data_IF_921532280007
#
_entry.id   IF_921532280007
#
_cell.length_a   1.000
_cell.length_b   1.000
_cell.length_c   1.000
_cell.angle_alpha   90.00
_cell.angle_beta   90.00
_cell.angle_gamma   90.00
#
_symmetry.space_group_name_H-M   'P 1'
#
loop_
_entity.id
_entity.type
_entity.pdbx_description
1 polymer ?
#
# COMPACT_ATOMS: atom_id res chain seq x y z
N UNK A 1 -42.99 5.38 30.70
CA UNK A 1 -42.63 4.83 31.04
C UNK A 1 -42.73 3.71 29.60
N UNK A 2 -43.49 4.14 28.29
CA UNK A 2 -43.69 3.49 27.44
C UNK A 2 -42.12 4.03 25.85
N UNK A 3 -41.82 5.52 26.67
CA UNK A 3 -40.81 6.17 25.41
C UNK A 3 -39.41 5.70 25.84
N UNK A 4 -38.91 5.14 27.32
CA UNK A 4 -37.73 4.71 27.25
C UNK A 4 -37.84 3.26 27.03
N UNK A 5 -38.87 2.18 26.77
CA UNK A 5 -38.61 0.81 25.96
C UNK A 5 -38.78 1.41 24.79
N UNK A 6 -38.98 2.35 24.07
CA UNK A 6 -39.29 2.53 22.56
C UNK A 6 -37.24 2.85 22.36
N UNK A 7 -37.12 3.73 23.56
CA UNK A 7 -35.67 4.19 23.23
C UNK A 7 -34.75 3.37 23.13
N UNK A 8 -34.85 2.37 24.43
CA UNK A 8 -34.06 1.14 24.53
C UNK A 8 -33.91 -0.06 23.26
N UNK A 9 -35.60 -0.18 22.81
CA UNK A 9 -35.26 -1.28 21.73
C UNK A 9 -34.50 -0.84 20.65
N UNK A 10 -34.73 0.79 20.26
CA UNK A 10 -33.94 1.18 19.07
C UNK A 10 -32.45 1.29 18.91
N UNK A 11 -32.16 1.31 20.33
CA UNK A 11 -30.04 1.02 20.60
C UNK A 11 -30.10 -0.40 20.45
N UNK A 12 -31.29 -1.07 21.00
CA UNK A 12 -30.55 -2.25 20.88
C UNK A 12 -30.11 -3.11 18.94
N UNK A 13 -31.43 -2.75 18.72
CA UNK A 13 -31.36 -2.70 17.05
C UNK A 13 -30.11 -2.02 16.48
N UNK A 14 -29.60 -0.61 16.36
CA UNK A 14 -28.53 -0.02 16.08
C UNK A 14 -27.43 -0.55 16.49
N UNK A 15 -27.28 -1.12 17.22
CA UNK A 15 -26.19 -2.66 18.05
C UNK A 15 -25.96 -3.18 17.30
N UNK A 16 -27.32 -4.03 17.43
CA UNK A 16 -27.21 -5.16 16.88
C UNK A 16 -26.81 -5.19 15.24
N UNK A 17 -27.36 -3.81 14.33
CA UNK A 17 -27.15 -3.82 13.36
C UNK A 17 -25.47 -3.07 13.10
N UNK A 18 -25.09 -2.46 13.45
CA UNK A 18 -23.50 -2.36 13.51
C UNK A 18 -22.60 -3.66 13.58
N UNK A 19 -22.86 -4.68 15.04
CA UNK A 19 -22.26 -5.57 14.90
C UNK A 19 -22.40 -6.71 14.14
N UNK A 20 -23.26 -6.17 13.31
CA UNK A 20 -23.52 -7.46 11.81
C UNK A 20 -22.76 -6.59 10.84
N UNK A 21 -22.67 -5.50 10.89
CA UNK A 21 -21.83 -4.73 9.99
C UNK A 21 -20.50 -4.95 10.03
N UNK A 22 -20.01 -5.11 11.51
CA UNK A 22 -18.70 -5.31 11.48
C UNK A 22 -18.17 -6.91 11.79
N UNK A 23 -19.61 -7.95 11.53
CA UNK A 23 -18.88 -9.48 11.20
C UNK A 23 -18.78 -9.88 10.06
N UNK A 24 -20.23 -9.11 8.94
CA UNK A 24 -20.39 -8.76 7.63
C UNK A 24 -19.11 -8.35 6.36
N UNK A 25 -18.69 -7.57 6.94
CA UNK A 25 -17.77 -6.76 6.07
C UNK A 25 -15.95 -7.46 6.07
N UNK A 26 -16.06 -8.54 6.70
CA UNK A 26 -14.61 -8.99 6.75
C UNK A 26 -14.32 -10.25 5.26
N UNK A 27 -13.98 -9.63 4.36
CA UNK A 27 -14.16 -10.47 3.42
C UNK A 27 -11.88 -10.59 3.62
N UNK A 28 -11.82 -11.82 3.47
CA UNK A 28 -10.64 -12.32 3.78
C UNK A 28 -9.37 -11.71 2.48
N UNK A 29 -9.09 -11.08 1.91
CA UNK A 29 -7.73 -10.95 0.73
C UNK A 29 -6.78 -12.24 1.01
N UNK A 30 -6.92 -13.14 0.02
CA UNK A 30 -5.58 -14.40 0.05
C UNK A 30 -4.50 -13.52 -0.75
N UNK A 31 -3.75 -12.78 -0.02
CA UNK A 31 -2.07 -12.66 -0.62
C UNK A 31 -1.46 -13.63 -0.64
N UNK A 32 -0.91 -13.71 -1.81
CA UNK A 32 0.36 -14.28 -2.30
C UNK A 32 1.77 -13.60 -1.63
N UNK A 33 2.36 -14.71 -1.39
CA UNK A 33 3.78 -14.21 -0.79
C UNK A 33 4.84 -14.47 -1.83
N UNK A 34 6.23 -13.35 -1.56
CA UNK A 34 6.19 -12.09 -0.89
C UNK A 34 5.65 -11.08 -1.75
N UNK A 35 5.30 -10.30 -0.99
CA UNK A 35 4.46 -8.60 -1.24
C UNK A 35 5.57 -7.76 -1.53
N UNK A 36 5.24 -7.30 -3.02
CA UNK A 36 5.76 -6.20 -2.97
C UNK A 36 4.90 -4.87 -3.16
N UNK A 37 5.63 -4.06 -1.42
CA UNK A 37 4.60 -2.43 -1.81
C UNK A 37 5.89 -1.31 -2.50
N UNK A 38 4.97 -0.76 -3.15
CA UNK A 38 5.13 0.02 -4.31
C UNK A 38 4.60 1.35 -3.48
N UNK A 39 5.84 2.65 -3.41
CA UNK A 39 5.72 3.88 -2.80
C UNK A 39 6.25 4.89 -4.13
N UNK A 40 5.19 6.22 -4.02
CA UNK A 40 5.81 7.08 -4.86
C UNK A 40 7.37 7.84 -4.20
N UNK A 41 7.34 8.14 -3.21
CA UNK A 41 8.15 8.99 -2.84
C UNK A 41 8.37 7.97 -0.98
N UNK A 42 9.97 8.70 -0.85
CA UNK A 42 9.73 8.19 0.75
C UNK A 42 9.30 9.24 1.28
N UNK A 43 8.81 8.11 2.62
CA UNK A 43 7.65 8.64 3.55
C UNK A 43 6.56 7.93 3.63
N UNK A 44 5.92 7.89 2.36
CA UNK A 44 4.10 6.86 1.78
C UNK A 44 4.89 5.37 2.96
N UNK A 45 6.07 5.03 2.85
CA UNK A 45 5.73 3.62 3.70
C UNK A 45 5.42 3.70 5.02
N UNK A 46 5.43 4.95 5.03
CA UNK A 46 5.54 5.10 7.03
C UNK A 46 4.20 5.67 7.54
N UNK A 47 3.59 6.79 6.41
CA UNK A 47 2.57 7.59 6.47
C UNK A 47 1.15 6.53 6.45
N UNK A 48 1.24 6.11 5.01
CA UNK A 48 0.14 5.01 4.94
C UNK A 48 0.13 3.44 4.70
N UNK A 49 1.36 3.42 4.74
CA UNK A 49 1.55 1.69 4.76
C UNK A 49 1.80 1.10 5.92
N UNK A 50 2.77 1.82 6.96
CA UNK A 50 2.85 1.80 7.90
C UNK A 50 2.00 -0.46 8.62
N UNK A 51 0.61 0.39 8.66
CA UNK A 51 -0.24 -0.68 9.37
C UNK A 51 -0.37 -1.97 8.83
N UNK A 52 -0.12 -1.69 6.90
CA UNK A 52 -0.42 -2.99 6.20
C UNK A 52 0.79 -3.54 6.41
N UNK A 53 1.78 -2.48 6.16
CA UNK A 53 3.32 -3.14 6.28
C UNK A 53 3.31 -4.59 8.02
N UNK A 54 3.52 -3.58 8.85
CA UNK A 54 3.48 -4.33 9.78
C UNK A 54 2.05 -5.75 10.09
N UNK A 55 0.88 -5.09 9.80
CA UNK A 55 0.29 -6.71 10.04
C UNK A 55 0.33 -7.41 8.92
N UNK A 56 1.21 -7.50 7.79
CA UNK A 56 1.68 -8.55 6.84
C UNK A 56 2.77 -9.23 7.59
N UNK A 57 4.12 -8.70 8.04
CA UNK A 57 4.76 -9.20 8.57
C UNK A 57 4.80 -9.95 10.07
N UNK A 58 4.07 -9.23 11.03
CA UNK A 58 3.21 -10.17 11.92
C UNK A 58 2.48 -11.14 11.75
N UNK A 59 1.65 -11.55 10.24
CA UNK A 59 1.09 -12.70 9.55
C UNK A 59 2.00 -13.31 9.19
N UNK A 60 3.33 -13.16 9.21
CA UNK A 60 4.85 -14.29 8.42
C UNK A 60 5.01 -14.04 7.13
N UNK A 61 4.35 -12.60 6.40
CA UNK A 61 4.73 -12.37 5.26
C UNK A 61 6.11 -11.94 4.56
N UNK A 62 6.88 -11.88 3.99
CA UNK A 62 8.28 -11.34 3.48
C UNK A 62 7.23 -10.21 2.98
N UNK A 63 7.74 -9.04 3.08
CA UNK A 63 7.17 -7.99 2.32
C UNK A 63 8.80 -6.96 2.02
N UNK A 64 8.37 -6.44 0.46
CA UNK A 64 9.56 -5.69 -0.07
C UNK A 64 9.30 -4.68 -0.57
N UNK A 65 9.79 -3.24 -0.69
CA UNK A 65 9.59 -1.99 -0.97
C UNK A 65 10.34 -1.64 -1.73
N UNK A 66 9.68 -1.22 -2.96
CA UNK A 66 10.04 -0.14 -3.94
C UNK A 66 9.72 1.26 -3.94
N UNK A 67 10.30 1.83 -4.00
CA UNK A 67 10.18 3.45 -4.01
C UNK A 67 10.75 4.20 -5.27
N UNK A 68 9.67 4.53 -6.38
CA UNK A 68 9.40 4.87 -7.45
C UNK A 68 10.50 5.99 -7.83
N UNK A 69 11.05 7.18 -6.56
CA UNK A 69 11.71 8.21 -6.88
C UNK A 69 12.17 8.28 -5.73
N UNK A 70 13.43 9.54 -5.51
CA UNK A 70 14.10 9.86 -4.79
C UNK A 70 13.49 10.59 -3.80
N UNK A 71 12.62 11.49 -3.32
CA UNK A 71 11.50 12.13 -2.92
C UNK A 71 12.94 13.58 -2.90
N UNK A 72 13.31 13.99 -4.53
CA UNK A 72 14.16 15.12 -4.66
C UNK A 72 13.58 16.20 -4.84
N UNK A 73 12.19 16.69 -5.01
CA UNK A 73 11.64 17.85 -4.67
C UNK A 73 12.30 18.86 -4.56
N UNK A 74 12.48 19.26 -3.29
CA UNK A 74 13.17 19.93 -2.59
C UNK A 74 14.84 19.82 -2.32
N UNK A 75 15.14 19.06 -3.07
CA UNK A 75 17.00 19.15 -3.37
C UNK A 75 17.50 18.11 -2.34
N UNK A 76 16.79 17.43 -1.39
CA UNK A 76 17.14 16.64 -0.41
C UNK A 76 17.16 15.22 -0.13
N UNK A 77 16.65 14.48 -2.02
CA UNK A 77 16.94 13.05 -1.80
C UNK A 77 18.04 12.08 -1.58
N UNK A 78 19.30 12.84 -1.48
CA UNK A 78 20.19 12.07 -0.64
C UNK A 78 19.98 11.23 0.94
N UNK A 79 19.09 12.87 1.46
CA UNK A 79 18.80 12.74 2.78
C UNK A 79 18.18 11.87 3.35
N UNK A 80 16.64 11.78 2.05
CA UNK A 80 15.80 10.96 2.24
C UNK A 80 15.91 9.46 1.84
N UNK A 81 16.52 9.57 1.07
CA UNK A 81 16.96 7.74 0.75
C UNK A 81 18.17 7.24 2.23
N UNK A 82 18.45 8.19 2.82
CA UNK A 82 19.05 7.22 4.15
C UNK A 82 18.05 7.52 5.86
N UNK A 83 16.87 8.47 5.27
CA UNK A 83 16.06 7.96 6.33
C UNK A 83 14.85 7.23 6.26
N UNK A 84 14.46 6.78 4.47
CA UNK A 84 13.90 5.75 3.89
C UNK A 84 14.56 4.32 4.81
N UNK A 85 15.60 3.97 3.95
CA UNK A 85 16.95 3.05 4.55
C UNK A 85 16.51 2.75 6.30
N UNK A 86 16.73 3.64 7.16
CA UNK A 86 16.50 3.84 8.12
C UNK A 86 14.59 3.08 8.94
N UNK A 87 13.95 3.60 8.05
CA UNK A 87 12.54 3.04 8.46
C UNK A 87 12.26 1.71 7.66
N UNK A 88 12.96 1.34 6.48
CA UNK A 88 12.56 0.32 5.77
C UNK A 88 13.01 -0.72 6.83
N UNK A 89 14.16 -0.32 7.50
CA UNK A 89 14.61 -1.59 8.46
C UNK A 89 14.08 -1.94 10.11
N UNK A 90 13.34 -0.33 10.07
CA UNK A 90 12.30 -0.37 11.33
C UNK A 90 11.21 -1.37 11.40
N UNK A 91 10.69 -1.39 10.04
CA UNK A 91 9.28 -1.54 9.55
C UNK A 91 9.34 -3.33 9.42
N UNK A 92 10.99 -3.75 9.00
CA UNK A 92 11.40 -4.92 9.23
C UNK A 92 11.27 -5.69 7.26
N UNK A 93 11.59 -4.46 6.38
CA UNK A 93 11.08 -4.86 5.33
C UNK A 93 12.51 -5.68 5.03
N UNK A 94 12.41 -6.77 3.69
CA UNK A 94 13.13 -7.71 3.41
C UNK A 94 14.49 -7.15 2.79
N UNK A 95 13.41 -6.34 1.57
CA UNK A 95 14.35 -5.93 0.48
C UNK A 95 13.83 -4.76 -0.06
N UNK A 96 15.09 -3.44 -0.12
CA UNK A 96 14.18 -1.66 -0.58
C UNK A 96 15.03 -1.90 -2.08
N UNK A 97 14.31 -1.59 -3.01
CA UNK A 97 14.69 -0.23 -3.90
C UNK A 97 14.46 0.68 -4.48
N UNK A 98 15.17 2.15 -4.41
CA UNK A 98 15.01 3.25 -4.61
C UNK A 98 15.70 3.78 -5.60
N UNK A 99 14.27 3.87 -7.03
CA UNK A 99 14.66 4.42 -7.90
C UNK A 99 15.36 5.98 -8.15
N UNK A 100 16.65 6.01 -9.03
CA UNK A 100 16.87 7.49 -9.09
C UNK A 100 17.20 7.82 -10.84
N UNK A 101 16.16 7.90 -11.24
CA UNK A 101 15.80 8.08 -13.14
C UNK A 101 15.65 9.59 -13.16
N UNK A 102 16.30 9.92 -14.15
CA UNK A 102 15.42 11.32 -14.69
C UNK A 102 14.51 11.60 -15.50
N UNK A 103 13.92 10.08 -15.88
CA UNK A 103 12.46 10.42 -16.20
C UNK A 103 11.26 9.77 -15.08
N UNK A 104 11.37 9.87 -14.22
CA UNK A 104 10.60 9.83 -13.09
C UNK A 104 10.97 10.58 -11.77
N UNK A 105 10.68 11.85 -12.41
CA UNK A 105 11.53 13.13 -11.27
C UNK A 105 10.05 12.83 -10.24
N UNK A 106 10.60 13.85 -9.23
CA UNK A 106 8.99 13.99 -8.06
C UNK A 106 8.65 15.63 -8.34
N UNK A 107 7.34 15.72 -8.01
CA UNK A 107 7.15 17.05 -8.42
C UNK A 107 5.47 17.39 -9.12
N UNK A 108 4.84 18.27 -8.54
CA UNK A 108 3.22 18.77 -9.10
C UNK A 108 3.10 18.57 -10.94
N UNK A 109 3.87 19.32 -10.96
CA UNK A 109 4.01 19.10 -12.79
C UNK A 109 5.00 17.82 -13.09
N UNK A 110 5.35 16.85 -12.91
CA UNK A 110 5.88 15.69 -13.21
C UNK A 110 4.85 14.63 -13.86
N UNK A 111 5.21 14.40 -15.06
CA UNK A 111 4.20 13.25 -15.51
C UNK A 111 5.32 12.08 -15.68
N UNK A 112 4.94 10.70 -15.30
CA UNK A 112 5.76 9.76 -15.31
C UNK A 112 4.91 8.88 -16.91
N UNK A 113 6.11 8.18 -17.42
CA UNK A 113 5.28 6.87 -18.62
C UNK A 113 4.72 5.94 -17.99
N UNK A 114 3.71 5.71 -17.82
CA UNK A 114 3.17 4.62 -17.52
C UNK A 114 3.87 3.21 -17.68
N UNK A 115 4.32 3.24 -18.72
CA UNK A 115 5.57 2.11 -19.58
C UNK A 115 6.64 1.93 -18.73
N UNK A 116 7.21 2.84 -17.90
CA UNK A 116 8.32 3.34 -17.65
C UNK A 116 8.12 2.55 -16.28
N UNK A 117 7.08 2.74 -15.78
CA UNK A 117 6.35 2.98 -14.25
C UNK A 117 6.33 0.85 -14.38
N UNK A 118 5.53 0.80 -15.35
CA UNK A 118 4.84 -0.75 -15.70
C UNK A 118 6.46 -1.35 -15.50
N UNK A 119 7.67 -1.38 -16.14
CA UNK A 119 8.68 -1.94 -16.82
C UNK A 119 9.70 -1.95 -15.56
N UNK A 120 9.48 -0.82 -14.77
CA UNK A 120 10.49 -1.17 -13.84
C UNK A 120 9.61 -1.75 -12.26
N UNK A 121 8.74 -1.74 -12.42
CA UNK A 121 7.53 -2.65 -11.34
C UNK A 121 7.96 -4.27 -11.43
N UNK A 122 7.72 -4.29 -12.72
CA UNK A 122 7.80 -5.66 -13.22
C UNK A 122 9.63 -6.77 -13.31
N UNK A 123 10.67 -5.11 -13.55
CA UNK A 123 11.95 -5.80 -13.22
C UNK A 123 12.22 -6.22 -11.88
N UNK A 124 11.57 -5.10 -11.04
CA UNK A 124 11.90 -5.80 -9.51
C UNK A 124 10.83 -6.53 -8.87
N UNK A 125 9.80 -6.74 -9.33
CA UNK A 125 8.83 -8.21 -8.90
C UNK A 125 9.69 -9.58 -9.84
N UNK A 126 10.59 -9.25 -11.04
CA UNK A 126 10.84 -10.46 -11.08
C UNK A 126 12.47 -10.84 -10.30
N UNK A 127 13.43 -9.81 -9.93
CA UNK A 127 14.52 -9.55 -8.99
C UNK A 127 13.92 -10.13 -7.43
N UNK A 128 13.02 -9.50 -6.97
CA UNK A 128 12.48 -9.81 -5.78
C UNK A 128 11.69 -11.45 -5.80
N UNK A 129 11.40 -11.89 -6.83
CA UNK A 129 10.42 -12.59 -7.30
C UNK A 129 8.82 -12.55 -6.14
N UNK A 130 8.48 -11.23 -6.31
CA UNK A 130 7.54 -10.97 -5.13
C UNK A 130 6.23 -11.67 -6.07
N UNK A 131 5.21 -11.75 -5.51
CA UNK A 131 3.96 -12.70 -6.08
C UNK A 131 3.02 -11.27 -5.77
N UNK A 132 2.85 -10.91 -4.73
CA UNK A 132 1.78 -9.73 -5.19
C UNK A 132 2.41 -8.44 -4.72
N UNK A 133 1.73 -7.36 -5.77
CA UNK A 133 1.89 -5.86 -5.12
C UNK A 133 0.82 -4.98 -4.61
N UNK A 134 1.32 -4.17 -3.90
CA UNK A 134 0.29 -3.33 -3.20
C UNK A 134 0.43 -2.02 -3.69
N UNK A 135 -0.35 -1.24 -4.02
CA UNK A 135 0.10 0.23 -4.33
C UNK A 135 -1.45 1.17 -4.25
N UNK A 136 -0.92 2.33 -4.22
CA UNK A 136 -1.74 3.36 -4.12
C UNK A 136 -3.14 2.77 -5.66
N UNK A 137 -4.52 3.21 -5.13
CA UNK A 137 -5.38 2.73 -6.44
C UNK A 137 -5.16 4.18 -7.95
N UNK A 138 -6.32 4.29 -8.31
CA UNK A 138 -5.67 4.61 -9.71
C UNK A 138 -5.11 6.22 -10.08
N UNK A 139 -5.78 6.61 -8.42
CA UNK A 139 -5.81 8.47 -7.88
C UNK A 139 -3.98 9.11 -7.64
N UNK A 140 -3.24 7.45 -7.55
CA UNK A 140 -1.93 7.21 -7.04
C UNK A 140 -1.37 6.09 -7.51
N UNK A 141 -1.90 5.49 -8.85
CA UNK A 141 -1.07 4.17 -9.40
C UNK A 141 -0.75 2.97 -8.83
N UNK A 142 -1.53 2.44 -10.05
CA UNK A 142 -1.50 0.24 -9.61
C UNK A 142 -0.73 -0.20 -10.77
N UNK A 143 0.45 -0.85 -10.58
CA UNK A 143 0.52 -1.99 -11.77
C UNK A 143 0.55 -3.01 -11.53
N UNK A 144 0.51 -3.97 -12.61
CA UNK A 144 -0.13 -5.56 -12.53
C UNK A 144 1.07 -6.37 -12.59
N UNK A 145 1.54 -7.50 -11.73
CA UNK A 145 2.43 -7.97 -11.48
C UNK A 145 2.22 -9.10 -12.77
N UNK A 146 3.00 -9.58 -13.74
CA UNK A 146 2.75 -10.18 -14.81
C UNK A 146 2.27 -11.65 -14.92
N UNK A 147 1.86 -12.33 -13.56
CA UNK A 147 2.16 -13.62 -13.61
C UNK A 147 1.25 -14.09 -12.06
N UNK A 148 0.11 -12.96 -12.08
CA UNK A 148 -1.26 -13.57 -11.35
C UNK A 148 -2.36 -11.99 -11.51
N UNK A 149 -3.34 -12.39 -12.31
CA UNK A 149 -4.67 -11.56 -12.23
C UNK A 149 -5.35 -11.60 -10.97
N UNK A 150 -4.99 -10.69 -10.35
CA UNK A 150 -6.31 -10.27 -9.26
C UNK A 150 -6.74 -8.98 -9.53
N UNK A 151 -7.52 -8.84 -10.74
CA UNK A 151 -8.54 -7.57 -10.99
C UNK A 151 -9.48 -7.54 -9.90
N UNK A 152 -9.60 -6.20 -9.29
CA UNK A 152 -10.61 -6.05 -8.50
C UNK A 152 -10.98 -4.76 -9.11
N UNK A 153 -11.92 -4.64 -10.03
CA UNK A 153 -12.36 -3.91 -11.08
C UNK A 153 -13.43 -3.53 -10.16
N UNK A 154 -13.14 -2.46 -9.08
CA UNK A 154 -14.55 -1.68 -8.69
C UNK A 154 -13.82 -0.61 -7.50
N UNK A 155 -13.73 0.26 -8.28
CA UNK A 155 -13.47 1.46 -7.57
C UNK A 155 -14.89 1.70 -6.08
N UNK A 156 -14.69 1.56 -4.76
CA UNK A 156 -15.40 2.38 -3.76
C UNK A 156 -14.29 2.57 -2.90
N UNK A 157 -14.93 4.38 -2.79
CA UNK A 157 -14.31 5.12 -1.61
C UNK A 157 -14.77 4.15 -0.46
#
# INVERSE_FOLDING_TARGET
>A
MWIITIIGYNILIFILWICFIVIAGRKTIKVKHPVLVVVAHPDDESMFFAPTILKLIYTGYHVDLLCVTTGNYDGLGDVRKLEMNSAARKLGIRRLSIIDSEGLKDGPASSWSEKELTDIISKTCCEFRSQSVISFDKLGAVSKCPNNYLHDDETMV
#
